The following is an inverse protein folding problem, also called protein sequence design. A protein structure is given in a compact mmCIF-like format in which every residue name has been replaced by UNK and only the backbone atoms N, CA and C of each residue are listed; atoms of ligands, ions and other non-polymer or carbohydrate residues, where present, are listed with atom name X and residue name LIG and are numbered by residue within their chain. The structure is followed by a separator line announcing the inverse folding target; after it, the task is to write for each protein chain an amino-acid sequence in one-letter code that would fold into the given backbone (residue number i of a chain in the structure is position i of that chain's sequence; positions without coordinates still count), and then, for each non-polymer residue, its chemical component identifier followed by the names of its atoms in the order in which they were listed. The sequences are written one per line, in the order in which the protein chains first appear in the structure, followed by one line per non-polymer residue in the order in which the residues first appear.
data_IF_901286819817
#
_entry.id   IF_901286819817
#
_cell.length_a   1.000
_cell.length_b   1.000
_cell.length_c   1.000
_cell.angle_alpha   90.00
_cell.angle_beta   90.00
_cell.angle_gamma   90.00
#
_symmetry.space_group_name_H-M   'P 1'
#
loop_
_entity.id
_entity.type
_entity.pdbx_description
1 polymer ?
#
# COMPACT_ATOMS: atom_id res chain seq x y z
N UNK A 1 1.43 -13.06 6.50
CA UNK A 1 1.66 -14.18 6.02
C UNK A 1 0.11 -14.85 5.75
N UNK A 2 -0.95 -14.61 6.72
CA UNK A 2 -1.72 -15.42 6.28
C UNK A 2 -2.54 -15.67 5.27
N UNK A 3 -2.41 -14.33 4.56
CA UNK A 3 -3.22 -14.32 2.99
C UNK A 3 -2.52 -15.72 2.39
N UNK A 4 -1.87 -16.28 2.51
CA UNK A 4 -1.32 -17.72 1.41
C UNK A 4 -2.38 -18.57 1.63
N UNK A 5 -3.16 -18.84 2.92
CA UNK A 5 -3.84 -19.68 3.27
C UNK A 5 -5.30 -19.56 2.55
N UNK A 6 -5.79 -18.58 1.90
CA UNK A 6 -7.06 -17.84 0.95
C UNK A 6 -7.21 -17.79 -0.24
N UNK A 7 -6.69 -18.48 -1.08
CA UNK A 7 -6.70 -18.68 -2.19
C UNK A 7 -7.24 -18.41 -3.37
N UNK A 8 -8.27 -18.51 -2.97
CA UNK A 8 -10.31 -18.03 -3.54
C UNK A 8 -10.26 -16.48 -3.44
N UNK A 9 -9.46 -15.75 -2.69
CA UNK A 9 -9.43 -14.38 -2.72
C UNK A 9 -9.39 -13.37 -4.18
N UNK A 10 -10.37 -12.90 -4.63
CA UNK A 10 -10.15 -12.11 -5.58
C UNK A 10 -9.36 -10.62 -4.82
N UNK A 11 -8.13 -10.52 -5.80
CA UNK A 11 -6.98 -8.95 -5.55
C UNK A 11 -7.42 -8.41 -6.63
N UNK A 12 -7.34 -7.21 -6.20
CA UNK A 12 -7.61 -5.91 -7.11
C UNK A 12 -6.14 -5.23 -6.65
N UNK A 13 -4.86 -4.87 -7.36
CA UNK A 13 -4.11 -3.87 -7.10
C UNK A 13 -4.01 -2.81 -8.50
N UNK A 14 -3.62 -1.45 -7.74
CA UNK A 14 -3.23 -0.60 -8.86
C UNK A 14 -2.09 -0.94 -9.90
N UNK A 15 -2.06 -0.26 -10.87
CA UNK A 15 -1.75 -0.87 -11.81
C UNK A 15 -0.01 -0.71 -11.67
N UNK A 16 0.34 0.77 -10.81
CA UNK A 16 1.41 0.91 -10.55
C UNK A 16 2.34 -0.33 -9.75
N UNK A 17 1.75 -0.80 -8.62
CA UNK A 17 1.79 -1.78 -7.39
C UNK A 17 1.86 -3.27 -8.35
N UNK A 18 1.34 -3.40 -9.12
CA UNK A 18 1.37 -4.48 -9.99
C UNK A 18 2.54 -4.56 -11.21
N UNK A 19 3.43 -3.51 -11.23
CA UNK A 19 4.54 -3.29 -11.99
C UNK A 19 5.95 -3.28 -11.32
N UNK A 20 5.95 -2.58 -10.13
CA UNK A 20 6.69 -1.98 -9.29
C UNK A 20 7.54 -3.79 -9.08
N UNK A 21 8.97 -3.49 -9.19
CA UNK A 21 9.69 -4.80 -8.54
C UNK A 21 9.41 -5.30 -7.22
N UNK A 22 9.46 -4.22 -6.35
CA UNK A 22 9.10 -4.06 -4.90
C UNK A 22 7.30 -4.15 -4.89
N UNK A 23 6.43 -4.22 -5.54
CA UNK A 23 4.81 -4.42 -5.66
C UNK A 23 4.36 -5.58 -5.60
N UNK A 24 3.40 -6.26 -6.29
CA UNK A 24 3.47 -7.65 -6.23
C UNK A 24 4.28 -8.72 -6.71
N UNK A 25 4.38 -8.62 -8.11
CA UNK A 25 5.55 -9.87 -8.01
C UNK A 25 6.59 -10.18 -6.78
N UNK A 26 7.32 -8.80 -6.32
CA UNK A 26 7.85 -9.01 -5.14
C UNK A 26 6.84 -9.98 -3.87
N UNK A 27 6.14 -9.12 -3.49
CA UNK A 27 5.48 -9.54 -2.18
C UNK A 27 4.56 -10.94 -2.67
N UNK A 28 4.30 -11.21 -3.50
CA UNK A 28 4.19 -12.64 -4.14
C UNK A 28 4.81 -13.54 -4.34
N UNK A 29 6.30 -13.56 -4.35
CA UNK A 29 7.63 -14.10 -4.38
C UNK A 29 7.73 -13.95 -2.61
N UNK A 30 8.03 -13.04 -1.81
CA UNK A 30 8.00 -13.33 -0.52
C UNK A 30 7.69 -13.84 0.21
N UNK A 31 5.94 -13.93 0.09
CA UNK A 31 4.93 -14.58 0.49
C UNK A 31 4.52 -15.88 0.34
N UNK A 32 5.14 -16.05 -1.11
CA UNK A 32 4.47 -17.47 -1.41
C UNK A 32 3.11 -17.37 -1.70
N UNK A 33 2.31 -16.05 -2.45
CA UNK A 33 1.17 -15.67 -2.68
C UNK A 33 0.73 -16.95 -4.12
N UNK A 34 -0.32 -17.66 -3.82
CA UNK A 34 -0.98 -18.39 -4.57
C UNK A 34 -1.73 -17.57 -5.67
N UNK A 35 -1.99 -16.94 -5.48
CA UNK A 35 -3.40 -16.13 -5.99
C UNK A 35 -3.18 -15.26 -7.44
N UNK A 36 -3.54 -14.84 -8.01
CA UNK A 36 -3.42 -13.96 -8.99
C UNK A 36 -3.88 -12.85 -9.07
N UNK A 37 -3.45 -11.68 -9.30
CA UNK A 37 -3.62 -10.26 -8.73
C UNK A 37 -4.40 -9.40 -10.16
N UNK A 38 -5.59 -8.53 -10.31
CA UNK A 38 -5.60 -7.79 -11.42
C UNK A 38 -5.69 -6.11 -11.02
N UNK A 39 -4.98 -5.29 -12.18
CA UNK A 39 -4.67 -4.34 -12.31
C UNK A 39 -5.90 -3.28 -12.10
N UNK A 40 -6.30 -2.09 -11.53
CA UNK A 40 -7.31 -1.15 -11.28
C UNK A 40 -6.72 -0.01 -11.17
N UNK A 41 -7.51 0.77 -11.16
CA UNK A 41 -7.20 2.78 -11.09
C UNK A 41 -7.19 2.41 -9.69
N UNK A 42 -6.65 3.05 -8.57
CA UNK A 42 -6.61 3.39 -7.13
C UNK A 42 -8.26 3.75 -6.33
N UNK A 43 -8.24 4.45 -7.05
CA UNK A 43 -10.03 5.05 -7.03
C UNK A 43 -10.78 3.88 -7.26
N UNK A 44 -10.80 3.12 -8.26
CA UNK A 44 -11.90 1.75 -8.81
C UNK A 44 -11.68 1.16 -7.67
N UNK A 45 -10.58 0.81 -7.05
CA UNK A 45 -10.01 -0.51 -6.34
C UNK A 45 -10.93 -0.71 -4.75
N UNK A 46 -11.08 0.75 -4.22
CA UNK A 46 -11.69 0.85 -2.82
C UNK A 46 -13.62 0.80 -3.60
N UNK A 47 -13.93 1.32 -4.45
CA UNK A 47 -15.04 0.89 -5.18
C UNK A 47 -15.51 -0.52 -5.10
N UNK A 48 -14.31 -1.43 -6.06
CA UNK A 48 -14.00 -3.20 -6.11
C UNK A 48 -14.32 -3.53 -4.49
N UNK A 49 -14.09 -2.70 -3.78
CA UNK A 49 -13.30 -3.72 -2.64
C UNK A 49 -15.41 -3.66 -1.38
N UNK A 50 -15.86 -2.36 -1.79
CA UNK A 50 -17.29 -1.98 -1.05
C UNK A 50 -18.71 -3.22 -2.17
N UNK A 51 -17.80 -3.34 -3.20
CA UNK A 51 -18.70 -3.61 -4.07
C UNK A 51 -18.66 -5.18 -4.39
N UNK A 52 -17.92 -5.86 -3.24
CA UNK A 52 -17.67 -7.24 -3.17
C UNK A 52 -16.83 -7.66 -5.00
N UNK A 53 -16.04 -6.70 -5.53
CA UNK A 53 -15.89 -7.18 -6.81
C UNK A 53 -14.38 -7.98 -6.80
N UNK A 54 -13.66 -7.01 -5.70
CA UNK A 54 -12.55 -7.70 -5.26
C UNK A 54 -12.46 -7.58 -3.52
N UNK A 55 -11.48 -8.62 -2.86
CA UNK A 55 -11.85 -8.55 -1.64
C UNK A 55 -10.54 -8.29 -0.91
N UNK A 56 -9.33 -7.74 -1.65
CA UNK A 56 -7.89 -7.52 -0.95
C UNK A 56 -7.22 -6.31 -2.40
N UNK A 57 -6.97 -4.91 -1.88
CA UNK A 57 -6.24 -4.27 -2.84
C UNK A 57 -4.86 -3.76 -1.94
N UNK A 58 -3.46 -3.20 -2.30
CA UNK A 58 -2.78 -2.47 -1.62
C UNK A 58 -3.38 -1.21 -1.49
N UNK A 59 -3.12 -0.58 -0.22
CA UNK A 59 -3.48 0.65 0.35
C UNK A 59 -2.00 1.06 1.07
N UNK A 60 -2.14 2.51 1.24
CA UNK A 60 -1.04 3.29 1.98
C UNK A 60 -1.37 3.20 3.54
N UNK A 61 -0.63 3.03 4.35
CA UNK A 61 -1.37 3.09 6.19
C UNK A 61 -1.93 4.23 6.46
N UNK A 62 -1.76 5.51 5.72
CA UNK A 62 -2.32 6.82 5.80
C UNK A 62 -3.79 6.91 5.18
N UNK A 63 -4.26 6.25 4.28
CA UNK A 63 -5.31 6.62 3.30
C UNK A 63 -6.49 6.54 4.56
N UNK A 64 -7.02 7.81 4.05
CA UNK A 64 -8.37 8.26 4.83
C UNK A 64 -9.26 7.41 4.53
N UNK A 65 -9.61 6.13 3.32
CA UNK A 65 -10.44 5.24 2.72
C UNK A 65 -10.51 4.21 4.22
N UNK A 66 -9.14 3.48 4.66
CA UNK A 66 -9.08 2.58 6.27
C UNK A 66 -10.59 2.49 6.86
N UNK A 67 -10.57 3.98 7.55
CA UNK A 67 -11.16 4.02 8.92
C UNK A 67 -12.99 4.15 8.19
N UNK A 68 -13.32 4.92 6.55
CA UNK A 68 -14.16 5.47 6.31
C UNK A 68 -15.24 3.63 5.71
N UNK A 69 -14.00 3.17 4.74
CA UNK A 69 -14.57 1.69 4.95
C UNK A 69 -14.62 0.37 5.88
N UNK A 70 -13.79 1.11 6.98
CA UNK A 70 -13.46 -0.10 7.79
C UNK A 70 -12.89 -1.65 7.39
N UNK A 71 -11.84 -1.17 6.76
CA UNK A 71 -10.83 -1.85 6.39
C UNK A 71 -9.78 -2.73 7.49
N UNK A 72 -10.22 -3.99 7.00
CA UNK A 72 -9.16 -4.55 8.00
C UNK A 72 -7.60 -4.51 7.45
N UNK A 73 -6.39 -4.08 7.90
CA UNK A 73 -5.52 -3.69 7.02
C UNK A 73 -4.24 -5.12 7.83
N UNK A 74 -3.69 -5.49 6.58
CA UNK A 74 -3.01 -6.93 6.84
C UNK A 74 -1.37 -6.57 7.58
N UNK A 75 -1.25 -6.65 8.76
CA UNK A 75 0.41 -6.70 8.83
C UNK A 75 1.36 -7.05 7.83
N UNK A 76 2.06 -6.34 7.33
CA UNK A 76 3.48 -7.20 6.74
C UNK A 76 4.45 -7.73 8.09
N UNK A 77 4.25 -8.75 8.40
CA UNK A 77 4.97 -9.85 9.45
C UNK A 77 6.42 -10.37 9.15
N UNK A 78 6.50 -10.21 7.88
CA UNK A 78 8.10 -10.35 7.39
C UNK A 78 8.87 -9.41 6.89
N UNK A 79 8.46 -8.11 7.42
CA UNK A 79 8.87 -6.72 7.16
C UNK A 79 9.58 -6.36 5.97
N UNK A 80 8.67 -6.88 4.62
CA UNK A 80 8.86 -6.85 2.89
C UNK A 80 9.35 -5.78 2.84
N UNK A 81 8.26 -4.14 3.53
CA UNK A 81 8.27 -3.34 2.87
C UNK A 81 9.43 -2.65 4.37
N UNK A 82 10.46 -1.53 3.67
CA UNK A 82 10.82 -0.40 4.65
C UNK A 82 9.75 0.20 5.26
N UNK A 83 10.12 1.00 6.36
CA UNK A 83 9.41 2.05 6.79
C UNK A 83 9.58 3.02 6.10
N UNK A 84 8.45 3.61 6.11
CA UNK A 84 8.14 5.23 4.96
C UNK A 84 8.02 5.92 6.44
N UNK A 85 8.61 6.71 6.71
CA UNK A 85 8.57 7.75 7.69
C UNK A 85 8.32 9.26 6.91
N UNK A 86 7.47 10.00 7.26
CA UNK A 86 7.46 11.50 6.48
C UNK A 86 8.24 12.34 7.09
N UNK A 87 9.27 12.70 6.30
CA UNK A 87 10.54 14.12 7.50
C UNK A 87 10.23 15.18 6.27
N UNK A 88 10.76 16.45 7.16
CA UNK A 88 10.79 17.82 6.32
C UNK A 88 12.04 17.53 6.03
N UNK A 89 12.61 18.17 4.74
CA UNK A 89 13.97 17.42 4.32
C UNK A 89 13.49 19.51 3.60
N UNK A 90 15.09 20.11 3.83
CA UNK A 90 15.03 21.47 3.38
C UNK A 90 16.65 21.55 3.58
N UNK A 91 16.42 23.06 2.59
CA UNK A 91 17.70 22.91 2.28
C UNK A 91 18.82 23.55 3.49
N UNK A 92 20.02 23.24 3.77
CA UNK A 92 20.74 23.53 4.37
C UNK A 92 21.06 25.43 4.90
N UNK A 93 20.97 25.86 3.88
CA UNK A 93 20.74 27.80 4.20
C UNK A 93 20.00 27.79 4.60
N UNK A 94 18.73 27.17 4.71
CA UNK A 94 17.21 27.45 5.08
C UNK A 94 17.23 28.56 6.79
N UNK A 95 18.01 27.62 7.40
CA UNK A 95 18.37 28.33 8.53
C UNK A 95 19.10 30.22 8.38
N UNK A 96 19.59 30.06 7.70
CA UNK A 96 20.27 31.44 7.25
C UNK A 96 19.18 32.52 6.30
N UNK A 97 19.16 31.58 5.49
CA UNK A 97 17.84 32.63 4.24
C UNK A 97 16.25 32.80 4.96
N UNK A 98 16.24 32.17 5.62
CA UNK A 98 14.51 32.17 6.72
C UNK A 98 14.89 31.33 7.85
N UNK A 99 15.47 32.01 8.58
CA UNK A 99 15.23 31.58 9.99
C UNK A 99 13.64 31.33 10.74
N UNK A 100 12.51 32.07 10.48
CA UNK A 100 11.57 32.21 11.08
C UNK A 100 11.30 30.62 11.10
N UNK A 101 10.84 29.36 9.80
CA UNK A 101 10.59 28.93 9.33
C UNK A 101 11.23 27.47 9.84
N UNK A 102 12.04 27.41 10.74
CA UNK A 102 13.10 26.48 11.69
C UNK A 102 12.16 26.72 13.16
N UNK A 103 11.54 27.61 13.18
CA UNK A 103 10.35 27.29 14.53
C UNK A 103 9.60 26.53 14.80
#
# INVERSE_FOLDING_TARGET
SDLARHPSLKIGLSNEFMQRADGWPGVRAAYALPQTATGLDHDLAYRALQSGAIEVTDLYSTDAEIPYYRLQVLRDDRHYFPDYQAVFLYRKDLAQRSPAMLK
#
